data_IF_872791688289
#
_entry.id   IF_872791688289
#
_cell.length_a   1.000
_cell.length_b   1.000
_cell.length_c   1.000
_cell.angle_alpha   90.00
_cell.angle_beta   90.00
_cell.angle_gamma   90.00
#
_symmetry.space_group_name_H-M   'P 1'
#
loop_
_entity.id
_entity.type
_entity.pdbx_description
1 polymer ?
#
# COMPACT_ATOMS: atom_id res chain seq x y z
N UNK A 1 1.10 52.28 17.22
CA UNK A 1 0.18 51.06 17.51
C UNK A 1 1.03 50.16 16.36
N UNK A 2 1.70 49.32 16.95
CA UNK A 2 2.45 48.28 15.74
C UNK A 2 1.53 47.08 15.59
N UNK A 3 0.42 46.99 14.48
CA UNK A 3 -0.38 45.80 14.29
C UNK A 3 0.96 44.73 13.49
N UNK A 4 1.11 43.79 14.95
CA UNK A 4 2.34 42.73 14.59
C UNK A 4 1.03 41.86 13.73
N UNK A 5 0.81 41.59 12.54
CA UNK A 5 0.47 40.55 11.77
C UNK A 5 1.29 39.19 12.34
N UNK A 6 0.61 38.69 13.22
CA UNK A 6 1.07 36.87 12.92
C UNK A 6 0.43 35.98 11.91
N UNK A 7 1.29 36.42 11.14
CA UNK A 7 0.84 34.89 9.68
C UNK A 7 0.94 33.24 10.59
N UNK A 8 -0.59 33.18 10.81
CA UNK A 8 -0.69 31.66 11.23
C UNK A 8 -0.02 30.93 9.64
N UNK A 9 0.96 30.61 9.44
CA UNK A 9 1.78 29.52 8.48
C UNK A 9 0.97 27.95 9.04
N UNK A 10 -0.31 27.58 8.74
CA UNK A 10 -1.05 26.37 8.64
C UNK A 10 0.03 25.63 8.01
N UNK A 11 1.00 24.98 8.24
CA UNK A 11 1.74 23.92 7.97
C UNK A 11 0.59 22.58 7.64
N UNK A 12 -0.38 22.80 6.71
CA UNK A 12 -1.15 21.71 5.66
C UNK A 12 -0.15 20.94 5.53
N UNK A 13 0.33 20.02 6.13
CA UNK A 13 1.27 18.55 6.24
C UNK A 13 1.03 18.57 4.83
N UNK A 14 1.67 18.89 4.23
CA UNK A 14 1.60 17.66 2.61
C UNK A 14 2.20 16.11 2.41
N UNK A 15 0.61 15.64 3.08
CA UNK A 15 1.13 14.02 2.39
C UNK A 15 2.21 13.56 1.62
N UNK A 16 3.24 13.63 1.91
CA UNK A 16 4.20 13.18 1.07
C UNK A 16 3.73 12.08 0.30
N UNK A 17 3.33 12.04 -1.25
CA UNK A 17 3.13 10.96 -2.19
C UNK A 17 4.29 9.66 -1.87
N UNK A 18 3.90 8.66 -1.66
CA UNK A 18 4.65 7.31 -2.06
C UNK A 18 4.57 6.68 -2.72
N UNK A 19 5.66 6.13 -3.21
CA UNK A 19 6.24 5.69 -4.90
C UNK A 19 6.82 3.93 -4.70
N UNK A 20 5.98 3.32 -5.46
CA UNK A 20 6.49 2.15 -5.47
C UNK A 20 7.26 1.81 -6.92
N UNK A 21 8.81 1.65 -6.71
CA UNK A 21 9.65 1.43 -7.96
C UNK A 21 9.86 -0.12 -8.14
N UNK A 22 10.25 -0.34 -9.16
CA UNK A 22 11.00 -1.38 -10.05
C UNK A 22 11.97 -2.20 -9.31
N UNK A 23 11.97 -3.54 -9.11
CA UNK A 23 12.98 -3.72 -8.36
C UNK A 23 13.77 -3.14 -6.80
N UNK A 24 15.07 -3.35 -7.45
CA UNK A 24 15.94 -2.35 -6.36
C UNK A 24 16.01 -1.03 -6.62
N UNK A 25 15.45 0.08 -7.11
CA UNK A 25 15.72 1.22 -7.59
C UNK A 25 14.82 1.97 -6.63
N UNK A 26 15.06 3.26 -6.31
CA UNK A 26 14.47 4.78 -6.37
C UNK A 26 14.56 5.96 -7.62
N UNK A 27 14.95 5.83 -8.49
CA UNK A 27 15.16 6.12 -9.65
C UNK A 27 13.43 6.27 -10.12
N UNK A 28 13.33 7.62 -10.71
CA UNK A 28 12.00 8.58 -10.96
C UNK A 28 11.21 7.46 -12.55
N UNK A 29 12.27 7.24 -13.02
CA UNK A 29 11.68 6.49 -14.32
C UNK A 29 11.55 4.85 -13.56
N UNK A 30 11.59 4.24 -12.69
CA UNK A 30 11.31 3.19 -12.46
C UNK A 30 9.79 2.85 -11.72
N UNK A 31 9.69 3.96 -11.46
CA UNK A 31 8.07 4.25 -10.57
C UNK A 31 7.06 3.46 -10.94
N UNK A 32 6.74 2.10 -10.46
CA UNK A 32 5.48 1.26 -11.51
C UNK A 32 4.07 2.40 -10.64
N UNK A 33 4.00 2.29 -9.65
CA UNK A 33 2.79 3.29 -8.81
C UNK A 33 3.11 4.67 -8.08
N UNK A 34 2.14 5.09 -7.76
CA UNK A 34 1.78 6.69 -6.66
C UNK A 34 0.88 6.37 -5.63
N UNK A 35 0.98 6.58 -4.29
CA UNK A 35 0.02 6.39 -3.91
C UNK A 35 -0.06 7.50 -2.84
N UNK A 36 -1.02 8.68 -3.04
CA UNK A 36 -1.16 9.57 -2.50
C UNK A 36 -2.04 9.76 -0.40
N UNK A 37 -2.21 8.63 -0.52
CA UNK A 37 -2.53 8.15 1.18
C UNK A 37 -4.18 8.28 0.85
N UNK A 38 -4.47 8.32 -0.27
CA UNK A 38 -5.84 8.09 -0.69
C UNK A 38 -6.49 7.35 -2.34
N UNK A 39 -5.62 7.33 -2.90
CA UNK A 39 -5.27 6.56 -4.31
C UNK A 39 -4.16 6.28 -4.84
N UNK A 40 -4.53 4.61 -5.31
CA UNK A 40 -3.32 4.01 -5.88
C UNK A 40 -3.44 4.69 -7.13
N UNK A 41 -2.74 5.24 -7.98
CA UNK A 41 -1.86 5.58 -9.60
C UNK A 41 -1.00 4.45 -9.96
N UNK A 42 -1.49 4.57 -11.45
CA UNK A 42 -0.79 3.50 -11.93
C UNK A 42 0.77 4.81 -12.88
N UNK A 43 2.13 4.32 -12.70
CA UNK A 43 3.15 5.14 -12.71
C UNK A 43 3.04 6.53 -12.20
N UNK A 44 4.35 7.24 -12.41
CA UNK A 44 3.96 8.37 -11.61
C UNK A 44 2.81 9.86 -11.95
N UNK A 45 2.17 9.47 -11.11
CA UNK A 45 0.43 10.15 -11.58
C UNK A 45 0.04 10.25 -10.36
N UNK A 46 -1.36 11.29 -10.56
CA UNK A 46 -2.14 11.91 -10.04
C UNK A 46 -3.64 12.20 -10.41
N UNK A 47 -3.44 11.84 -11.85
CA UNK A 47 -4.48 12.39 -12.54
C UNK A 47 -5.53 11.17 -12.49
N UNK A 48 -7.17 11.22 -12.44
CA UNK A 48 -8.11 10.52 -11.80
C UNK A 48 -8.39 9.19 -12.74
N UNK A 49 -7.66 9.95 -14.07
CA UNK A 49 -7.94 8.34 -15.35
C UNK A 49 -6.33 7.22 -15.11
N UNK A 50 -5.87 7.58 -14.17
CA UNK A 50 -4.74 6.46 -13.86
C UNK A 50 -4.76 6.04 -12.55
N UNK A 51 -6.08 6.45 -11.51
CA UNK A 51 -6.26 5.45 -10.51
C UNK A 51 -6.78 3.98 -10.55
N UNK A 52 -6.12 3.12 -9.97
CA UNK A 52 -6.09 1.80 -10.15
C UNK A 52 -6.92 1.55 -8.65
N UNK A 53 -6.81 1.60 -7.97
CA UNK A 53 -7.51 1.48 -5.92
C UNK A 53 -7.73 2.77 -5.55
N UNK A 54 -8.94 2.83 -4.42
CA UNK A 54 -9.44 3.80 -3.34
C UNK A 54 -8.85 2.60 -2.08
N UNK A 55 -7.83 3.29 -1.45
CA UNK A 55 -7.96 2.93 0.26
C UNK A 55 -8.50 3.84 1.26
N UNK A 56 -9.41 3.62 1.61
CA UNK A 56 -10.13 4.12 2.86
C UNK A 56 -10.75 3.17 3.70
N UNK A 57 -10.59 3.70 4.91
CA UNK A 57 -11.39 3.15 6.24
C UNK A 57 -11.67 1.49 6.49
N UNK A 58 -9.88 0.85 6.06
CA UNK A 58 -9.40 -0.11 5.98
C UNK A 58 -10.25 -1.62 4.56
N UNK A 59 -10.53 -0.33 4.04
CA UNK A 59 -11.26 -1.20 2.72
C UNK A 59 -10.07 -0.90 1.31
N UNK A 60 -10.21 -1.92 0.58
CA UNK A 60 -9.68 -1.42 -0.92
C UNK A 60 -10.72 -1.19 -1.68
N UNK A 61 -10.87 -0.51 -2.51
CA UNK A 61 -11.72 -0.17 -3.97
C UNK A 61 -11.32 0.02 -4.88
N UNK A 62 -12.30 -0.84 -6.14
CA UNK A 62 -11.88 -1.15 -7.49
C UNK A 62 -12.13 0.61 -8.03
N UNK A 63 -10.81 1.30 -8.37
CA UNK A 63 -10.98 2.77 -8.97
C UNK A 63 -11.27 3.95 -7.82
N UNK A 64 -12.13 4.95 -8.43
CA UNK A 64 -12.38 5.66 -7.16
C UNK A 64 -13.35 5.89 -6.88
N UNK A 65 -13.86 4.79 -6.63
CA UNK A 65 -15.65 4.88 -5.92
C UNK A 65 -15.11 4.21 -4.32
N UNK A 66 -15.99 4.36 -3.53
CA UNK A 66 -16.33 3.76 -1.64
C UNK A 66 -17.51 2.72 -1.72
N UNK A 67 -18.35 3.01 -2.85
CA UNK A 67 -19.47 2.13 -3.25
C UNK A 67 -19.00 0.46 -2.41
N UNK A 68 -19.90 -0.43 -1.77
CA UNK A 68 -19.48 -1.21 -1.07
C UNK A 68 -19.40 -2.84 -2.37
N UNK A 69 -20.46 -2.23 -3.00
CA UNK A 69 -20.17 -3.01 -3.98
C UNK A 69 -18.66 -2.77 -4.86
N UNK A 70 -18.42 -2.32 -4.91
CA UNK A 70 -16.12 -2.09 -5.37
C UNK A 70 -15.57 -2.12 -4.52
N UNK A 71 -15.74 -2.98 -3.13
CA UNK A 71 -14.84 -3.21 -2.29
C UNK A 71 -13.79 -4.24 -2.86
N UNK A 72 -12.52 -4.63 -2.97
CA UNK A 72 -11.74 -5.11 -3.53
C UNK A 72 -11.31 -6.72 -2.21
N UNK A 73 -11.28 -6.01 -1.07
CA UNK A 73 -10.91 -6.61 -0.32
C UNK A 73 -10.94 -5.34 1.05
N UNK A 74 -11.32 -6.28 2.08
CA UNK A 74 -10.75 -5.48 3.84
C UNK A 74 -9.83 -6.45 4.51
N UNK A 75 -9.17 -5.29 5.17
CA UNK A 75 -8.19 -5.03 5.62
C UNK A 75 -8.04 -4.50 7.32
N UNK A 76 -8.15 -5.27 8.30
CA UNK A 76 -7.84 -5.22 9.84
C UNK A 76 -6.65 -5.28 10.25
N UNK A 77 -5.60 -4.52 10.16
CA UNK A 77 -4.09 -4.60 10.34
C UNK A 77 -3.36 -5.71 10.18
N UNK A 78 -3.98 -6.96 10.07
CA UNK A 78 -3.48 -8.26 10.58
C UNK A 78 -4.25 -9.47 9.47
N UNK A 79 -5.23 -9.29 8.82
CA UNK A 79 -5.67 -9.97 7.85
C UNK A 79 -6.19 -8.84 6.72
N UNK A 80 -6.02 -9.52 5.63
CA UNK A 80 -6.62 -9.23 4.29
C UNK A 80 -7.89 -10.48 4.23
N UNK A 81 -8.98 -10.01 3.78
CA UNK A 81 -10.52 -10.31 3.55
C UNK A 81 -10.63 -10.05 2.16
N UNK A 82 -11.05 -11.18 1.62
CA UNK A 82 -11.83 -10.97 0.37
C UNK A 82 -13.10 -9.97 0.09
N UNK A 83 -13.10 -9.34 -0.85
CA UNK A 83 -14.33 -8.13 -0.50
C UNK A 83 -15.13 -7.66 0.95
N UNK A 84 -15.99 -7.21 0.96
CA UNK A 84 -16.81 -6.76 1.85
C UNK A 84 -16.85 -8.13 3.38
N UNK A 85 -15.82 -8.62 3.93
CA UNK A 85 -15.34 -9.21 4.69
C UNK A 85 -15.18 -9.52 5.66
N UNK A 86 -15.40 -10.11 7.01
CA UNK A 86 -14.57 -10.20 8.35
C UNK A 86 -14.50 -11.43 8.76
N UNK A 87 -15.02 -12.37 7.81
CA UNK A 87 -14.89 -13.93 7.88
C UNK A 87 -13.77 -14.82 7.89
N UNK A 88 -12.94 -15.79 9.19
CA UNK A 88 -11.76 -16.06 8.99
C UNK A 88 -11.82 -17.41 7.64
N UNK A 89 -12.88 -17.39 6.59
CA UNK A 89 -13.18 -18.30 5.69
C UNK A 89 -12.19 -17.52 4.31
N UNK A 90 -12.50 -15.95 4.68
CA UNK A 90 -12.47 -15.18 3.41
C UNK A 90 -11.28 -14.38 3.41
N UNK A 91 -10.34 -14.97 4.72
CA UNK A 91 -9.25 -14.81 4.72
C UNK A 91 -8.11 -14.97 3.57
N UNK A 92 -7.61 -13.84 2.53
CA UNK A 92 -6.90 -14.65 1.47
C UNK A 92 -5.03 -14.56 2.34
N UNK A 93 -4.69 -13.36 2.70
CA UNK A 93 -3.48 -13.00 3.47
C UNK A 93 -3.67 -12.37 4.81
N UNK A 94 -2.06 -13.31 5.50
CA UNK A 94 -1.93 -12.46 6.58
C UNK A 94 -0.75 -12.08 6.99
N UNK A 95 -0.50 -11.22 8.21
CA UNK A 95 0.37 -9.74 7.87
C UNK A 95 0.78 -9.82 9.53
N UNK A 96 2.08 -9.82 9.88
CA UNK A 96 2.76 -9.92 11.23
C UNK A 96 3.71 -8.68 11.60
N UNK A 97 3.63 -7.94 10.54
CA UNK A 97 4.46 -6.48 10.19
C UNK A 97 5.97 -6.97 9.53
N UNK A 98 6.05 -7.77 9.29
CA UNK A 98 7.33 -8.42 8.11
C UNK A 98 7.33 -9.20 7.36
N UNK A 99 6.44 -10.03 7.39
CA UNK A 99 6.07 -11.07 6.29
C UNK A 99 4.50 -11.24 6.11
N UNK A 100 4.22 -11.39 4.67
CA UNK A 100 3.15 -11.42 4.17
C UNK A 100 2.81 -12.81 4.01
N UNK A 101 2.38 -13.72 4.25
CA UNK A 101 2.07 -15.10 4.46
C UNK A 101 0.28 -15.31 3.51
N UNK A 102 0.80 -16.50 2.73
CA UNK A 102 -1.02 -16.85 1.81
C UNK A 102 -2.02 -17.60 3.06
N UNK A 103 -3.15 -16.90 3.25
CA UNK A 103 -4.35 -17.53 3.63
C UNK A 103 -3.93 -16.88 5.71
N UNK A 104 -4.44 -17.71 6.33
CA UNK A 104 -4.49 -17.49 7.79
C UNK A 104 -3.17 -17.93 8.22
N UNK A 105 -2.80 -18.78 7.79
CA UNK A 105 -0.96 -19.48 7.88
C UNK A 105 0.25 -18.14 8.82
N UNK A 106 0.69 -18.46 9.31
CA UNK A 106 1.63 -17.76 10.23
C UNK A 106 3.25 -19.17 9.75
N UNK A 107 2.95 -20.22 9.34
CA UNK A 107 4.08 -21.16 8.83
C UNK A 107 5.24 -20.34 7.74
N UNK A 108 5.91 -20.89 8.18
CA UNK A 108 7.26 -20.22 7.33
C UNK A 108 7.52 -20.46 5.57
N UNK A 109 6.79 -21.67 5.35
CA UNK A 109 6.20 -22.27 4.01
C UNK A 109 5.57 -21.40 3.43
N UNK A 110 4.71 -20.41 4.24
CA UNK A 110 3.52 -19.79 3.28
C UNK A 110 3.47 -18.56 2.91
N UNK A 111 5.17 -17.81 3.95
CA UNK A 111 5.49 -16.50 3.59
C UNK A 111 5.60 -16.71 1.74
N UNK A 112 4.79 -15.10 1.39
CA UNK A 112 4.86 -15.12 -0.45
C UNK A 112 5.74 -14.02 -0.59
N UNK A 113 5.36 -13.09 0.74
CA UNK A 113 6.76 -11.81 0.69
C UNK A 113 7.27 -11.35 1.74
N UNK A 114 8.73 -11.19 1.96
CA UNK A 114 9.00 -10.42 2.76
C UNK A 114 9.10 -8.74 2.88
N UNK A 115 8.87 -7.54 3.51
CA UNK A 115 9.25 -6.75 4.12
C UNK A 115 10.13 -6.14 4.58
N UNK A 116 10.86 -5.77 4.82
CA UNK A 116 12.39 -5.12 5.00
C UNK A 116 13.05 -3.64 4.73
N UNK A 117 13.19 -2.50 5.40
CA UNK A 117 13.75 -1.55 4.75
C UNK A 117 13.52 -0.74 3.30
N UNK A 118 12.26 -0.67 3.77
CA UNK A 118 11.62 -0.06 2.11
C UNK A 118 11.49 -1.13 0.96
N UNK A 119 12.20 -2.42 1.39
CA UNK A 119 12.11 -3.56 0.08
C UNK A 119 10.89 -4.49 0.01
N UNK A 120 9.89 -4.85 -0.73
CA UNK A 120 9.32 -6.41 -0.76
C UNK A 120 10.23 -7.57 -1.69
N UNK A 121 10.42 -8.41 -0.98
CA UNK A 121 10.90 -9.62 -1.33
C UNK A 121 10.51 -9.89 -1.29
N UNK A 122 10.53 -11.17 -2.96
CA UNK A 122 9.60 -12.49 -2.98
C UNK A 122 10.19 -13.96 -1.80
N UNK A 123 9.27 -14.13 -1.16
CA UNK A 123 9.90 -15.50 -0.10
C UNK A 123 9.84 -14.67 1.14
N UNK A 124 10.87 -15.41 1.98
CA UNK A 124 11.59 -15.41 3.26
C UNK A 124 13.24 -14.86 2.98
N UNK A 125 13.37 -14.91 1.87
CA UNK A 125 14.87 -13.96 1.93
C UNK A 125 14.64 -12.98 1.96
N UNK A 126 16.16 -11.81 2.03
CA UNK A 126 16.24 -10.35 2.15
C UNK A 126 17.20 -10.26 1.28
N UNK A 127 17.69 -10.88 0.31
CA UNK A 127 18.93 -10.92 -0.68
C UNK A 127 18.18 -9.95 -1.74
N UNK A 128 19.04 -8.93 -2.18
CA UNK A 128 18.58 -7.96 -3.41
C UNK A 128 18.33 -8.68 -4.20
N UNK A 129 18.73 -9.82 -5.25
CA UNK A 129 18.07 -10.88 -6.20
C UNK A 129 16.64 -11.29 -5.76
N UNK A 130 16.31 -10.77 -4.77
CA UNK A 130 14.97 -11.40 -4.13
C UNK A 130 14.07 -10.13 -4.18
N UNK A 131 14.52 -8.71 -4.63
CA UNK A 131 13.76 -7.47 -4.41
C UNK A 131 12.65 -7.98 -5.58
N UNK A 132 11.21 -7.21 -5.12
CA UNK A 132 10.11 -7.50 -6.52
C UNK A 132 10.32 -5.65 -6.55
N UNK A 133 10.24 -4.79 -5.78
CA UNK A 133 9.71 -3.69 -5.52
C UNK A 133 10.35 -2.97 -4.59
N UNK A 134 10.98 -1.29 -4.34
CA UNK A 134 11.16 -0.70 -3.76
C UNK A 134 10.33 0.75 -3.30
N UNK A 135 9.55 0.89 -2.12
CA UNK A 135 8.82 1.53 -1.66
C UNK A 135 9.59 2.78 -0.52
N UNK A 136 9.17 4.46 -1.39
CA UNK A 136 9.63 5.46 -0.55
C UNK A 136 8.06 5.79 0.04
N UNK A 137 7.83 5.67 1.07
CA UNK A 137 6.54 6.71 1.91
C UNK A 137 6.15 4.84 2.24
N UNK A 138 4.82 5.32 3.32
CA UNK A 138 4.28 4.49 3.74
C UNK A 138 2.54 4.03 2.97
N UNK A 139 2.69 2.46 2.61
CA UNK A 139 1.51 1.86 1.77
C UNK A 139 1.20 0.08 2.36
N UNK A 140 -0.51 0.88 2.17
CA UNK A 140 -1.04 -0.51 2.58
C UNK A 140 -1.12 -1.87 2.12
N UNK A 141 -0.61 -2.41 2.91
CA UNK A 141 -0.02 -3.82 2.88
C UNK A 141 -1.28 -4.32 1.48
N UNK A 142 -3.01 -4.16 1.99
CA UNK A 142 -3.69 -4.59 0.93
C UNK A 142 -3.33 -3.99 -0.35
N UNK A 143 -2.95 -2.78 -0.87
CA UNK A 143 -2.71 -2.48 -1.52
C UNK A 143 -1.48 -3.01 -2.67
N UNK A 144 -0.16 -3.40 -1.63
CA UNK A 144 0.81 -3.79 -2.11
C UNK A 144 0.03 -5.17 -2.59
N UNK A 145 -0.83 -6.25 -1.77
CA UNK A 145 -0.79 -7.56 -2.45
C UNK A 145 -1.56 -7.53 -3.62
N UNK A 146 -2.30 -6.21 -3.98
CA UNK A 146 -3.14 -6.60 -5.46
C UNK A 146 -2.33 -6.42 -6.36
N UNK A 147 -1.05 -5.70 -6.24
CA UNK A 147 -0.17 -5.15 -7.36
C UNK A 147 1.15 -5.86 -7.23
N UNK A 148 1.14 -6.60 -6.68
CA UNK A 148 2.45 -7.81 -6.60
C UNK A 148 2.26 -9.74 -7.32
#
# INVERSE_FOLDING_TARGET
MVAVAVLLLTTCSLAQAAYIYRGNSTYSSDILYTYDGRYLYRGRSTYSSDILYTYYRGHVYHGRSTYSSDIVCTWDLRYVYRGNSTYSSDIVCTWDGRYLYRGRSTYSSDIVYTYCNGHVYQGRSTYSSDIVCTTDGHIPIPLLMLIM
#
